data_IF_046598829321
#
_entry.id   IF_046598829321
#
_cell.length_a   1.000
_cell.length_b   1.000
_cell.length_c   1.000
_cell.angle_alpha   90.00
_cell.angle_beta   90.00
_cell.angle_gamma   90.00
#
_symmetry.space_group_name_H-M   'P 1'
#
loop_
_entity.id
_entity.type
_entity.pdbx_description
1 polymer ?
#
# COMPACT_ATOMS: atom_id res chain seq x y z
N UNK A 1 -9.48 -24.61 23.44
CA UNK A 1 -8.87 -23.99 21.76
C UNK A 1 -9.03 -22.65 21.74
N UNK A 2 -9.62 -21.85 22.99
CA UNK A 2 -9.48 -20.21 22.84
C UNK A 2 -8.62 -19.74 23.58
N UNK A 3 -8.01 -20.39 24.75
CA UNK A 3 -6.98 -20.21 25.16
C UNK A 3 -5.54 -20.33 24.63
N UNK A 4 -5.58 -21.22 23.74
CA UNK A 4 -4.36 -21.47 22.74
C UNK A 4 -4.52 -20.49 21.52
N UNK A 5 -5.26 -19.88 20.86
CA UNK A 5 -5.67 -19.07 19.88
C UNK A 5 -5.36 -17.55 20.68
N UNK A 6 -5.58 -17.44 21.84
CA UNK A 6 -4.81 -15.74 22.91
C UNK A 6 -3.49 -16.14 22.88
N UNK A 7 -3.19 -17.24 22.80
CA UNK A 7 -1.55 -17.43 23.45
C UNK A 7 -0.75 -17.26 21.91
N UNK A 8 -1.07 -17.71 20.86
CA UNK A 8 -0.77 -17.25 19.72
C UNK A 8 -0.54 -16.07 19.48
N UNK A 9 -1.55 -15.43 19.05
CA UNK A 9 -2.09 -13.87 18.94
C UNK A 9 -1.10 -12.76 19.79
N UNK A 10 -0.97 -13.29 20.80
CA UNK A 10 0.13 -12.76 22.09
C UNK A 10 1.54 -12.87 21.62
N UNK A 11 1.66 -13.61 20.95
CA UNK A 11 3.13 -14.39 20.47
C UNK A 11 3.33 -13.77 18.95
N UNK A 12 2.02 -13.33 18.41
CA UNK A 12 2.77 -12.56 17.18
C UNK A 12 3.00 -11.17 17.63
N UNK A 13 1.86 -10.73 18.37
CA UNK A 13 1.93 -9.21 18.68
C UNK A 13 3.61 -8.83 19.35
N UNK A 14 3.98 -9.78 20.35
CA UNK A 14 5.05 -9.96 20.82
C UNK A 14 6.39 -9.72 19.55
N UNK A 15 6.04 -10.63 18.46
CA UNK A 15 7.07 -11.05 17.70
C UNK A 15 7.49 -9.66 16.73
N UNK A 16 6.03 -8.87 16.42
CA UNK A 16 6.43 -7.96 15.29
C UNK A 16 6.48 -6.78 15.54
N UNK A 17 6.10 -6.39 17.43
CA UNK A 17 6.37 -5.66 18.21
C UNK A 17 8.10 -5.52 18.39
N UNK A 18 8.89 -6.28 17.74
CA UNK A 18 10.23 -6.83 18.13
C UNK A 18 10.97 -6.67 16.51
N UNK A 19 10.59 -7.05 15.29
CA UNK A 19 11.26 -6.87 14.37
C UNK A 19 10.98 -5.06 13.70
N UNK A 20 9.38 -4.83 13.58
CA UNK A 20 9.39 -3.79 12.72
C UNK A 20 8.37 -2.73 13.69
N UNK A 21 8.53 -2.31 14.77
CA UNK A 21 8.29 -1.12 16.25
C UNK A 21 7.13 -0.65 14.87
N UNK A 22 7.94 0.54 13.87
CA UNK A 22 7.32 1.89 13.36
C UNK A 22 6.14 1.04 12.53
N UNK A 23 6.22 0.59 11.61
CA UNK A 23 5.51 -0.08 10.76
C UNK A 23 4.37 -0.49 11.04
N UNK A 24 4.71 -1.44 12.31
CA UNK A 24 3.20 -1.88 13.44
C UNK A 24 2.34 -0.75 13.83
N UNK A 25 3.23 -0.10 14.70
CA UNK A 25 2.32 1.73 15.34
C UNK A 25 1.56 2.15 14.16
N UNK A 26 2.32 2.34 12.80
CA UNK A 26 1.40 2.82 11.62
C UNK A 26 0.19 2.09 11.40
N UNK A 27 0.58 0.94 11.22
CA UNK A 27 -0.64 -0.02 10.52
C UNK A 27 -2.02 -0.47 12.08
N UNK A 28 -1.22 -0.41 13.52
CA UNK A 28 -2.52 -0.51 14.12
C UNK A 28 -3.06 0.79 14.84
N UNK A 29 -2.88 1.88 13.93
CA UNK A 29 -2.99 3.26 14.30
C UNK A 29 -4.85 3.22 13.60
N UNK A 30 -5.01 2.47 12.30
CA UNK A 30 -5.96 2.40 11.74
C UNK A 30 -6.77 1.80 12.54
N UNK A 31 -8.40 2.49 12.38
CA UNK A 31 -9.72 1.51 13.46
C UNK A 31 -9.81 0.40 12.95
N UNK A 32 -10.06 -1.10 12.95
CA UNK A 32 -9.79 -2.27 12.33
C UNK A 32 -9.12 -3.01 11.81
N UNK A 33 -7.80 -2.32 12.04
CA UNK A 33 -6.74 -2.98 11.89
C UNK A 33 -6.10 -3.88 13.42
N UNK A 34 -6.24 -4.84 13.58
CA UNK A 34 -5.51 -5.45 14.74
C UNK A 34 -4.04 -5.71 14.27
N UNK A 35 -3.29 -6.38 15.75
CA UNK A 35 -2.19 -7.16 15.82
C UNK A 35 -1.71 -8.00 14.69
N UNK A 36 -2.82 -8.88 14.18
CA UNK A 36 -3.15 -10.04 13.29
C UNK A 36 -2.75 -9.50 12.44
N UNK A 37 -3.86 -8.69 11.65
CA UNK A 37 -3.67 -7.96 10.20
C UNK A 37 -2.14 -7.50 10.01
N UNK A 38 -2.19 -6.55 10.81
CA UNK A 38 -1.13 -5.71 10.76
C UNK A 38 0.45 -6.72 10.82
N UNK A 39 0.50 -7.81 11.53
CA UNK A 39 1.54 -8.94 10.89
C UNK A 39 1.34 -9.41 9.85
N UNK A 40 -0.07 -9.83 9.23
CA UNK A 40 -0.08 -10.31 8.08
C UNK A 40 1.00 -9.25 6.70
N UNK A 41 0.17 -8.04 6.79
CA UNK A 41 0.68 -6.90 6.13
C UNK A 41 2.36 -6.70 6.13
N UNK A 42 2.85 -6.74 7.44
CA UNK A 42 4.35 -6.64 7.62
C UNK A 42 5.07 -8.08 6.91
N UNK A 43 4.23 -8.98 6.83
CA UNK A 43 4.99 -10.12 6.71
C UNK A 43 4.99 -10.56 5.14
N UNK A 44 4.38 -9.93 4.46
CA UNK A 44 3.50 -9.81 3.04
C UNK A 44 4.64 -8.73 2.48
N UNK A 45 4.96 -7.11 3.29
CA UNK A 45 5.29 -6.39 2.93
C UNK A 45 6.37 -6.59 2.91
N UNK A 46 7.11 -7.21 3.98
CA UNK A 46 8.71 -6.36 4.92
C UNK A 46 8.49 -5.42 5.21
N UNK A 47 9.69 -4.59 5.64
CA UNK A 47 10.14 -3.26 6.20
C UNK A 47 10.13 -2.18 4.58
N UNK A 48 9.36 -1.38 5.56
CA UNK A 48 9.49 -0.04 4.05
C UNK A 48 10.39 0.18 3.56
N UNK A 49 11.73 0.22 4.11
CA UNK A 49 13.30 0.34 3.77
C UNK A 49 13.37 -0.30 3.05
N UNK A 50 13.09 -1.27 2.66
CA UNK A 50 13.40 -2.06 1.20
C UNK A 50 12.91 -1.23 -0.32
N UNK A 51 12.21 -0.41 -0.15
CA UNK A 51 11.71 0.56 -0.83
C UNK A 51 12.66 2.09 -1.15
N UNK A 52 13.02 2.50 -2.18
CA UNK A 52 13.58 3.75 -2.44
C UNK A 52 12.53 4.69 -1.74
N UNK A 53 11.34 4.66 -2.35
CA UNK A 53 10.84 6.09 -2.50
C UNK A 53 9.05 5.13 -1.53
N UNK A 54 8.31 6.63 -1.18
CA UNK A 54 7.43 5.77 -0.92
C UNK A 54 6.30 5.20 -2.16
N UNK A 55 7.08 6.07 -3.26
CA UNK A 55 5.79 6.26 -4.73
C UNK A 55 6.44 4.59 -5.05
N UNK A 56 7.29 3.58 -4.82
CA UNK A 56 7.77 2.61 -5.20
C UNK A 56 7.15 1.37 -4.51
N UNK A 57 6.75 1.87 -3.17
CA UNK A 57 5.93 0.58 -2.24
C UNK A 57 4.48 1.13 -2.69
N UNK A 58 4.18 2.19 -2.89
CA UNK A 58 2.58 2.26 -3.51
C UNK A 58 2.20 1.80 -4.79
N UNK A 59 3.29 1.67 -5.96
CA UNK A 59 3.24 0.61 -6.77
C UNK A 59 3.40 -0.79 -6.38
N UNK A 60 3.78 -1.18 -5.65
CA UNK A 60 4.29 -2.49 -5.13
C UNK A 60 2.24 -3.20 -4.11
N UNK A 61 2.06 -1.73 -3.84
CA UNK A 61 0.85 -1.92 -3.48
C UNK A 61 -0.31 -1.58 -4.27
N UNK A 62 -0.30 -1.21 -5.41
CA UNK A 62 -1.25 -1.82 -6.72
C UNK A 62 -1.70 0.13 -6.01
N UNK A 63 -1.88 0.96 -5.51
CA UNK A 63 -2.08 2.34 -4.73
C UNK A 63 -1.88 3.37 -6.09
N UNK A 64 -0.92 3.40 -6.88
CA UNK A 64 -0.88 4.60 -7.87
C UNK A 64 -2.06 4.38 -8.83
N UNK A 65 -2.27 5.49 -9.19
CA UNK A 65 -2.75 5.31 -10.84
C UNK A 65 -1.62 5.07 -12.05
N UNK A 66 -2.67 4.34 -12.56
CA UNK A 66 -2.22 4.29 -13.93
C UNK A 66 -1.76 5.87 -14.55
N UNK A 67 -0.93 6.33 -14.21
CA UNK A 67 -0.81 7.18 -15.31
C UNK A 67 -1.63 6.91 -16.30
N UNK A 68 -2.21 7.30 -16.84
CA UNK A 68 -3.08 7.44 -18.24
C UNK A 68 -1.51 8.10 -19.02
N UNK A 69 -1.03 7.73 -19.65
CA UNK A 69 0.50 7.74 -20.65
C UNK A 69 -0.33 8.47 -21.42
N UNK A 70 -0.76 10.00 -21.00
CA UNK A 70 -1.24 10.93 -22.08
C UNK A 70 -1.20 10.23 -23.41
N UNK A 71 -2.14 10.06 -24.60
CA UNK A 71 -1.94 9.52 -25.32
C UNK A 71 -1.57 10.77 -26.10
N UNK A 72 -0.49 10.61 -26.92
CA UNK A 72 0.10 11.55 -27.68
C UNK A 72 -0.79 12.50 -28.42
N UNK A 73 -0.48 13.99 -28.09
CA UNK A 73 -1.07 14.90 -28.45
C UNK A 73 -1.62 15.17 -29.93
N UNK A 74 -0.55 13.89 -30.54
CA UNK A 74 -0.71 13.44 -31.90
C UNK A 74 -2.09 12.77 -32.32
N UNK A 75 -2.75 11.95 -31.34
CA UNK A 75 -4.02 11.40 -31.66
C UNK A 75 -5.32 12.55 -31.22
N UNK A 76 -5.28 13.12 -31.19
CA UNK A 76 -6.84 14.19 -31.65
C UNK A 76 -6.69 14.51 -32.83
N UNK A 77 -8.09 13.99 -33.42
CA UNK A 77 -8.65 13.41 -34.67
C UNK A 77 -8.54 15.33 -35.26
N UNK A 78 -8.46 15.64 -36.47
CA UNK A 78 -7.70 16.96 -37.30
C UNK A 78 -9.43 17.64 -37.17
N UNK A 79 -10.23 16.67 -37.04
CA UNK A 79 -12.05 17.30 -36.86
C UNK A 79 -12.16 18.70 -36.19
N UNK A 80 -11.22 18.43 -34.68
CA UNK A 80 -11.13 19.65 -33.23
C UNK A 80 -11.37 20.58 -34.02
N UNK A 81 -10.10 21.39 -35.11
CA UNK A 81 -9.18 22.23 -35.55
C UNK A 81 -10.38 23.75 -36.14
N UNK A 82 -10.88 22.53 -36.90
CA UNK A 82 -12.68 23.40 -37.76
C UNK A 82 -13.16 24.50 -36.78
N UNK A 83 -13.59 24.03 -35.43
CA UNK A 83 -14.54 24.88 -35.20
C UNK A 83 -13.63 25.65 -34.06
N UNK A 84 -12.46 25.88 -34.14
CA UNK A 84 -11.77 26.59 -33.12
C UNK A 84 -11.59 28.57 -34.52
N UNK A 85 -11.74 27.95 -35.88
CA UNK A 85 -11.21 28.96 -36.49
C UNK A 85 -12.14 29.79 -37.33
N UNK A 86 -13.67 29.81 -36.71
CA UNK A 86 -14.72 30.50 -36.87
C UNK A 86 -14.92 31.23 -36.02
#
# INVERSE_FOLDING_TARGET
LENEIKLVDKAIEKTIKGLNPNEYICLTSIPGIGPVIAAGIIAEIGSVAFFDSNNSLAKFAGLTWQSFSFLPLDFLPISSYIIYML
#
